data_IF_024851639843
#
_entry.id   IF_024851639843
#
_cell.length_a   1.000
_cell.length_b   1.000
_cell.length_c   1.000
_cell.angle_alpha   90.00
_cell.angle_beta   90.00
_cell.angle_gamma   90.00
#
_symmetry.space_group_name_H-M   'P 1'
#
loop_
_entity.id
_entity.type
_entity.pdbx_description
1 polymer ?
#
# COMPACT_ATOMS: atom_id res chain seq x y z
N UNK A 1 0.14 -8.67 16.32
CA UNK A 1 -0.32 -7.58 17.73
C UNK A 1 -0.99 -6.75 16.99
N UNK A 2 -2.13 -5.51 17.22
CA UNK A 2 -2.56 -4.25 16.82
C UNK A 2 -1.74 -3.36 17.02
N UNK A 3 -1.11 -2.31 16.00
CA UNK A 3 -0.64 -1.49 15.70
C UNK A 3 -1.12 -0.19 15.08
N UNK A 4 -1.43 0.58 16.47
CA UNK A 4 -2.34 2.14 15.89
C UNK A 4 -1.24 3.18 14.87
N UNK A 5 -1.51 3.24 13.83
CA UNK A 5 -0.90 4.10 12.82
C UNK A 5 -1.50 5.23 12.53
N UNK A 6 -0.53 5.94 12.24
CA UNK A 6 -1.72 7.44 11.90
C UNK A 6 -1.38 7.52 10.23
N UNK A 7 -2.95 7.42 9.62
CA UNK A 7 -3.14 6.68 7.95
C UNK A 7 -2.77 8.10 6.61
N UNK A 8 -2.82 8.84 7.48
CA UNK A 8 -1.90 10.37 6.73
C UNK A 8 -0.96 11.31 7.42
N UNK A 9 0.30 10.33 7.40
CA UNK A 9 1.17 11.48 8.00
C UNK A 9 2.17 11.79 7.07
N UNK A 10 1.65 12.99 6.26
CA UNK A 10 2.01 13.95 5.37
C UNK A 10 2.78 15.22 6.32
N UNK A 11 3.85 15.82 5.45
CA UNK A 11 4.07 17.27 6.12
C UNK A 11 3.60 18.03 6.66
N UNK A 12 2.18 18.23 5.70
CA UNK A 12 1.63 19.29 6.24
C UNK A 12 0.62 18.85 7.85
N UNK A 13 0.52 17.66 8.08
CA UNK A 13 0.36 17.46 9.43
C UNK A 13 1.40 17.18 10.90
N UNK A 14 2.26 17.84 10.69
CA UNK A 14 3.32 17.20 11.30
C UNK A 14 4.14 19.30 11.38
N UNK A 15 3.87 19.95 13.01
CA UNK A 15 4.70 20.80 13.40
C UNK A 15 6.18 20.71 13.86
N UNK A 16 6.82 21.78 13.59
CA UNK A 16 7.97 22.14 13.94
C UNK A 16 7.91 23.38 14.76
N UNK A 17 9.19 23.56 15.42
CA UNK A 17 9.55 24.96 16.37
C UNK A 17 9.56 25.33 15.39
N UNK A 18 9.72 27.07 15.19
CA UNK A 18 9.85 27.91 15.09
C UNK A 18 11.57 28.24 14.68
N UNK A 19 11.70 27.64 16.77
CA UNK A 19 13.32 28.37 16.67
C UNK A 19 14.25 27.06 15.95
N UNK A 20 14.09 25.64 15.81
CA UNK A 20 14.58 24.75 15.65
C UNK A 20 13.63 23.36 14.65
N UNK A 21 13.96 23.89 13.66
CA UNK A 21 13.19 23.03 12.60
C UNK A 21 13.02 21.22 12.91
N UNK A 22 14.55 20.85 13.31
CA UNK A 22 14.33 19.58 13.96
C UNK A 22 13.64 19.37 15.15
N UNK A 23 12.97 20.07 15.40
CA UNK A 23 12.12 19.33 16.77
C UNK A 23 10.58 19.72 16.25
N UNK A 24 9.95 18.56 16.39
CA UNK A 24 8.55 18.33 16.34
C UNK A 24 7.51 18.80 17.27
N UNK A 25 6.73 20.07 17.30
CA UNK A 25 5.93 20.43 18.32
C UNK A 25 4.90 19.58 18.16
N UNK A 26 4.33 19.20 17.51
CA UNK A 26 2.73 18.54 17.64
C UNK A 26 2.53 17.89 16.20
N UNK A 27 1.68 16.52 15.69
CA UNK A 27 0.88 16.17 15.02
C UNK A 27 -0.43 15.81 15.25
N UNK A 28 -1.00 16.34 13.90
CA UNK A 28 -2.55 16.62 13.83
C UNK A 28 -3.21 15.64 13.05
N UNK A 29 -4.61 15.64 13.03
CA UNK A 29 -4.72 14.63 11.87
C UNK A 29 -5.36 13.05 12.32
N UNK A 30 -5.67 13.04 14.10
CA UNK A 30 -5.43 11.48 14.29
C UNK A 30 -7.19 10.98 14.47
N UNK A 31 -7.86 11.68 13.18
CA UNK A 31 -9.17 10.94 13.40
C UNK A 31 -9.58 10.15 12.91
N UNK A 32 -8.30 9.80 11.87
CA UNK A 32 -8.69 8.31 11.22
C UNK A 32 -7.66 7.27 11.62
N UNK A 33 -7.28 7.64 12.73
CA UNK A 33 -5.93 6.47 13.39
C UNK A 33 -6.88 5.28 13.61
N UNK A 34 -6.03 4.29 13.74
CA UNK A 34 -6.83 2.80 14.10
C UNK A 34 -5.81 1.59 14.53
N UNK A 35 -6.36 0.64 15.47
CA UNK A 35 -5.32 -0.44 16.08
C UNK A 35 -5.39 -1.56 14.89
N UNK A 36 -5.05 -1.34 13.98
CA UNK A 36 -4.45 -2.78 12.69
C UNK A 36 -3.78 -3.34 12.61
N UNK A 37 -3.75 -4.66 12.20
CA UNK A 37 -2.08 -5.55 12.01
C UNK A 37 -1.54 -4.44 11.12
N UNK A 38 -0.39 -4.79 11.67
CA UNK A 38 0.76 -3.96 10.93
C UNK A 38 1.10 -3.99 9.67
N UNK A 39 0.84 -4.95 9.04
CA UNK A 39 0.81 -4.99 7.57
C UNK A 39 -0.37 -4.09 6.47
N UNK A 40 -0.83 -3.80 7.44
CA UNK A 40 -1.92 -2.54 6.28
C UNK A 40 -1.34 -1.28 6.10
N UNK A 41 -0.27 -1.04 6.81
CA UNK A 41 0.95 0.12 7.20
C UNK A 41 2.09 -0.16 6.19
N UNK A 42 2.06 -1.70 6.19
CA UNK A 42 3.27 -1.86 5.59
C UNK A 42 4.28 -0.95 4.22
N UNK A 43 3.21 -0.97 3.42
CA UNK A 43 3.88 -0.12 2.28
C UNK A 43 3.69 1.28 2.21
N UNK A 44 3.19 2.14 3.47
CA UNK A 44 2.68 3.37 3.52
C UNK A 44 4.04 3.53 3.60
N UNK A 45 4.29 5.08 2.49
CA UNK A 45 5.36 5.92 2.85
C UNK A 45 5.18 7.32 2.34
N UNK A 46 5.78 7.80 3.61
CA UNK A 46 5.53 9.68 3.62
C UNK A 46 5.49 9.82 2.69
N UNK A 47 4.67 11.35 2.54
CA UNK A 47 5.11 12.08 1.38
C UNK A 47 6.24 12.91 0.95
N UNK A 48 7.20 13.16 2.25
CA UNK A 48 8.32 13.44 2.41
C UNK A 48 9.29 12.66 2.19
N UNK A 49 9.05 11.05 1.82
CA UNK A 49 10.10 9.55 2.12
C UNK A 49 9.87 9.18 0.85
N UNK A 50 9.06 9.71 -0.03
CA UNK A 50 8.77 9.10 -1.80
C UNK A 50 10.04 9.91 -2.82
N UNK A 51 10.90 8.62 -2.95
CA UNK A 51 11.55 8.55 -3.94
C UNK A 51 11.46 9.55 -4.86
N UNK A 52 12.41 10.98 -5.14
CA UNK A 52 12.73 11.61 -6.07
C UNK A 52 13.80 10.91 -7.14
N UNK A 53 13.79 11.25 -8.98
CA UNK A 53 14.73 11.03 -9.46
C UNK A 53 16.34 11.93 -8.88
N UNK A 54 15.99 12.44 -8.04
CA UNK A 54 17.51 13.29 -7.60
C UNK A 54 18.66 11.69 -7.00
N UNK A 55 19.49 12.01 -7.64
CA UNK A 55 20.60 11.19 -6.10
C UNK A 55 20.53 11.46 -5.37
N UNK A 56 19.91 12.73 -4.21
CA UNK A 56 20.42 13.19 -3.01
C UNK A 56 18.91 12.58 -2.36
N UNK A 57 18.34 11.80 -2.36
CA UNK A 57 16.81 11.61 -1.78
C UNK A 57 16.99 11.11 -0.20
N UNK A 58 17.85 11.98 0.73
CA UNK A 58 18.16 11.38 2.07
C UNK A 58 16.92 11.36 2.48
N UNK A 59 16.01 11.99 2.51
CA UNK A 59 14.72 11.56 3.37
C UNK A 59 13.93 9.87 2.97
N UNK A 60 14.29 9.24 1.68
CA UNK A 60 13.80 8.32 1.64
C UNK A 60 14.66 7.07 1.85
N UNK A 61 16.18 7.42 1.99
CA UNK A 61 17.09 6.40 2.48
C UNK A 61 17.07 6.53 3.68
N UNK A 62 16.75 7.77 4.53
CA UNK A 62 16.71 7.94 5.96
C UNK A 62 15.10 7.27 6.88
N UNK A 63 14.42 6.79 5.71
CA UNK A 63 13.21 6.71 5.98
C UNK A 63 13.11 4.62 6.06
N UNK A 64 13.98 4.55 4.94
CA UNK A 64 13.96 2.92 4.60
C UNK A 64 14.73 2.17 5.77
N UNK A 65 16.12 2.96 6.03
CA UNK A 65 16.69 2.58 7.16
C UNK A 65 16.02 2.79 8.65
N UNK A 66 15.75 3.65 8.69
CA UNK A 66 14.48 3.86 10.58
C UNK A 66 13.03 2.90 10.36
N UNK A 67 12.91 2.41 8.99
CA UNK A 67 11.29 1.40 9.19
C UNK A 67 11.74 0.26 9.34
N UNK A 68 13.29 -0.20 9.04
CA UNK A 68 14.20 -1.62 9.36
C UNK A 68 14.32 -1.78 10.81
N UNK A 69 15.15 -0.63 11.58
CA UNK A 69 15.51 -0.88 12.46
C UNK A 69 14.77 -0.19 13.95
N UNK A 70 14.16 0.87 13.47
CA UNK A 70 13.63 1.97 14.49
C UNK A 70 11.79 1.67 14.66
N UNK A 71 11.09 0.87 13.40
CA UNK A 71 9.91 0.29 13.81
C UNK A 71 9.82 -1.00 13.33
N UNK A 72 10.10 -1.92 14.42
CA UNK A 72 9.66 -3.32 14.92
C UNK A 72 8.83 -3.91 14.58
N UNK A 73 7.76 -3.41 14.69
CA UNK A 73 6.28 -3.42 14.22
C UNK A 73 5.98 -3.87 12.98
N UNK A 74 6.66 -2.72 12.02
CA UNK A 74 6.49 -2.33 10.68
C UNK A 74 7.33 -3.07 9.92
N UNK A 75 8.26 -3.27 10.44
CA UNK A 75 9.66 -3.97 9.59
C UNK A 75 9.58 -5.18 9.06
N UNK A 76 9.00 -5.96 10.01
CA UNK A 76 8.22 -7.72 9.79
C UNK A 76 7.60 -7.89 8.45
N UNK A 77 6.08 -6.93 8.67
CA UNK A 77 6.05 -7.17 7.26
C UNK A 77 6.19 -6.66 6.16
N UNK A 78 6.99 -5.66 6.08
CA UNK A 78 7.45 -4.78 4.93
C UNK A 78 8.73 -5.90 4.22
N UNK A 79 9.23 -6.70 5.07
CA UNK A 79 10.35 -7.71 4.53
C UNK A 79 9.84 -8.82 3.99
N UNK A 80 8.35 -8.65 3.99
CA UNK A 80 7.33 -9.99 3.57
C UNK A 80 7.25 -9.84 1.92
N UNK A 81 6.96 -11.10 1.50
CA UNK A 81 6.48 -10.81 0.37
C UNK A 81 5.01 -10.20 0.04
N UNK A 82 4.62 -9.31 -1.08
CA UNK A 82 3.50 -8.15 -0.96
C UNK A 82 2.15 -9.18 -1.62
N UNK A 83 2.75 -10.10 -1.96
CA UNK A 83 1.34 -11.25 -2.34
C UNK A 83 0.71 -11.97 -1.24
N UNK A 84 1.70 -11.69 -0.16
CA UNK A 84 1.01 -12.50 1.17
C UNK A 84 -0.20 -11.39 1.81
N UNK A 85 0.07 -10.15 1.37
CA UNK A 85 -1.09 -8.96 1.97
C UNK A 85 -1.95 -8.62 0.79
N UNK A 86 -1.75 -8.42 -0.56
CA UNK A 86 -2.28 -7.32 -1.12
C UNK A 86 -3.90 -7.84 -1.28
N UNK A 87 -4.38 -9.52 -0.95
CA UNK A 87 -5.46 -9.31 -1.00
C UNK A 87 -6.50 -9.26 -0.08
N UNK A 88 -5.60 -8.64 1.11
CA UNK A 88 -6.51 -8.18 2.00
C UNK A 88 -5.99 -6.83 2.04
N UNK A 89 -5.47 -5.96 1.59
CA UNK A 89 -5.37 -4.77 0.90
C UNK A 89 -6.56 -4.53 0.08
N UNK A 90 -6.67 -5.23 -1.21
CA UNK A 90 -7.41 -5.33 -2.21
C UNK A 90 -9.37 -5.35 -1.63
N UNK A 91 -9.25 -6.24 -0.68
CA UNK A 91 -10.51 -6.55 -0.51
C UNK A 91 -11.68 -5.42 0.25
N UNK A 92 -10.56 -4.43 1.06
CA UNK A 92 -11.51 -3.15 1.63
C UNK A 92 -12.00 -2.32 0.72
N UNK A 93 -11.02 -2.50 -0.75
CA UNK A 93 -11.55 -1.68 -1.64
C UNK A 93 -12.40 -1.72 -2.97
N UNK A 94 -12.76 -3.17 -2.28
CA UNK A 94 -14.18 -3.76 -3.44
C UNK A 94 -15.16 -3.29 -3.72
N UNK A 95 -15.83 -2.31 -2.87
CA UNK A 95 -16.62 -1.81 -2.60
C UNK A 95 -16.57 -0.43 -3.99
N UNK A 96 -15.37 0.27 -3.96
CA UNK A 96 -15.14 1.58 -4.60
C UNK A 96 -14.75 1.02 -5.79
N UNK A 97 -14.06 0.21 -6.08
CA UNK A 97 -12.87 -0.07 -7.13
C UNK A 97 -13.46 -1.15 -7.78
N UNK A 98 -14.34 -1.89 -8.04
CA UNK A 98 -15.10 -3.44 -7.69
C UNK A 98 -13.96 -4.35 -7.55
N UNK A 99 -14.47 -5.86 -8.20
CA UNK A 99 -13.54 -6.58 -7.51
C UNK A 99 -12.81 -7.86 -8.27
N UNK A 100 -12.24 -6.38 -9.81
CA UNK A 100 -11.42 -7.25 -10.78
C UNK A 100 -9.96 -7.50 -9.88
N UNK A 101 -9.78 -6.50 -9.47
CA UNK A 101 -8.31 -5.93 -8.30
C UNK A 101 -8.31 -7.29 -7.43
N UNK A 102 -9.21 -7.15 -6.73
CA UNK A 102 -9.06 -8.31 -5.73
C UNK A 102 -9.27 -9.78 -6.25
N UNK A 103 -9.68 -9.68 -8.00
CA UNK A 103 -9.57 -11.17 -8.43
C UNK A 103 -8.65 -11.76 -8.40
N UNK A 104 -7.61 -10.36 -9.18
CA UNK A 104 -6.06 -10.83 -9.77
C UNK A 104 -5.27 -10.88 -8.81
N UNK A 105 -5.08 -10.18 -7.53
CA UNK A 105 -4.81 -10.26 -6.29
C UNK A 105 -4.50 -11.88 -5.77
N UNK A 106 -6.12 -12.62 -5.75
CA UNK A 106 -5.95 -13.90 -5.19
C UNK A 106 -5.46 -14.64 -6.15
N UNK A 107 -5.81 -14.61 -7.73
CA UNK A 107 -5.18 -15.62 -8.48
C UNK A 107 -3.41 -14.80 -8.52
N UNK A 108 -2.76 -14.54 -8.41
CA UNK A 108 -1.19 -14.43 -8.31
C UNK A 108 -0.65 -15.02 -7.22
N UNK A 109 -1.49 -14.57 -6.05
CA UNK A 109 -1.25 -14.98 -4.53
C UNK A 109 -1.86 -16.62 -4.33
N UNK A 110 -2.44 -17.43 -5.12
CA UNK A 110 -3.14 -18.78 -5.84
C UNK A 110 -2.10 -19.18 -6.12
N UNK A 111 -0.89 -18.66 -7.80
CA UNK A 111 -0.34 -18.78 -8.04
C UNK A 111 1.43 -19.36 -7.57
N UNK A 112 1.43 -18.27 -6.55
CA UNK A 112 2.80 -17.99 -5.93
C UNK A 112 2.96 -18.52 -4.59
N UNK A 113 1.96 -19.48 -4.59
CA UNK A 113 1.16 -19.94 -2.73
C UNK A 113 3.12 -21.24 -2.17
N UNK A 114 3.61 -21.68 -3.23
CA UNK A 114 4.58 -22.66 -3.03
C UNK A 114 5.69 -21.65 -2.56
N UNK A 115 6.20 -20.35 -3.23
CA UNK A 115 6.74 -19.42 -3.28
C UNK A 115 6.53 -19.05 -2.15
N UNK A 116 5.36 -18.39 -1.66
CA UNK A 116 5.34 -17.59 0.08
C UNK A 116 5.46 -18.64 0.85
N UNK A 117 5.83 -20.17 0.56
CA UNK A 117 6.33 -20.98 2.10
C UNK A 117 4.85 -21.88 2.53
N UNK A 118 3.86 -21.69 1.66
CA UNK A 118 2.61 -22.23 2.42
C UNK A 118 2.81 -23.67 1.84
N UNK A 119 2.02 -24.34 2.61
CA UNK A 119 2.10 -25.94 2.94
C UNK A 119 0.67 -26.17 1.88
N UNK A 120 0.41 -27.76 1.02
CA UNK A 120 -0.58 -28.23 0.37
C UNK A 120 -0.82 -27.12 -0.74
N UNK A 121 -1.56 -27.56 -1.51
CA UNK A 121 -2.33 -26.70 -2.39
C UNK A 121 -2.56 -25.19 -2.27
N UNK A 122 -2.36 -24.20 -3.12
CA UNK A 122 -2.97 -22.88 -2.57
C UNK A 122 -4.79 -23.19 -2.98
N UNK A 123 -5.81 -22.32 -2.44
CA UNK A 123 -6.84 -22.40 -2.29
C UNK A 123 -7.68 -22.78 -3.49
N UNK A 124 -7.40 -24.05 -3.76
CA UNK A 124 -8.02 -24.91 -4.74
C UNK A 124 -9.55 -24.14 -5.28
N UNK A 125 -10.57 -23.30 -4.78
CA UNK A 125 -11.23 -22.87 -4.95
C UNK A 125 -11.41 -21.65 -6.08
N UNK A 126 -10.32 -21.18 -6.66
CA UNK A 126 -9.47 -19.65 -7.03
C UNK A 126 -8.95 -20.12 -8.54
N UNK A 127 -8.79 -21.29 -8.86
CA UNK A 127 -7.59 -21.00 -10.39
C UNK A 127 -8.75 -21.35 -11.12
N UNK A 128 -8.87 -20.39 -11.88
CA UNK A 128 -10.09 -20.12 -12.76
C UNK A 128 -9.61 -20.70 -13.86
N UNK A 129 -10.24 -20.90 -14.88
CA UNK A 129 -10.08 -22.51 -16.45
C UNK A 129 -9.19 -21.36 -17.06
N UNK A 130 -8.03 -21.82 -18.22
CA UNK A 130 -7.89 -21.33 -19.13
C UNK A 130 -8.37 -20.10 -19.89
N UNK A 131 -9.42 -20.21 -20.08
CA UNK A 131 -10.22 -19.42 -21.19
C UNK A 131 -10.63 -18.35 -19.86
N UNK A 132 -11.02 -18.53 -18.45
CA UNK A 132 -11.07 -17.49 -17.72
C UNK A 132 -9.96 -17.04 -17.21
N UNK A 133 -8.97 -17.16 -17.21
CA UNK A 133 -7.58 -16.70 -16.88
C UNK A 133 -7.54 -15.29 -18.17
N UNK A 134 -7.55 -15.84 -19.54
CA UNK A 134 -7.49 -15.18 -20.40
C UNK A 134 -8.46 -13.63 -20.09
N UNK A 135 -9.69 -13.94 -20.05
CA UNK A 135 -10.67 -13.17 -19.97
C UNK A 135 -10.39 -12.09 -18.73
N UNK A 136 -9.65 -12.93 -17.58
CA UNK A 136 -9.63 -12.01 -16.62
C UNK A 136 -8.74 -11.07 -16.65
N UNK A 137 -7.30 -11.58 -17.37
CA UNK A 137 -6.13 -10.91 -17.89
C UNK A 137 -6.67 -9.56 -18.53
N UNK A 138 -7.72 -9.72 -19.55
CA UNK A 138 -7.80 -8.23 -20.43
C UNK A 138 -8.79 -7.87 -19.73
N UNK A 139 -10.00 -8.19 -18.65
CA UNK A 139 -10.43 -7.02 -17.67
C UNK A 139 -9.78 -6.29 -16.63
N UNK A 140 -8.55 -6.99 -16.19
CA UNK A 140 -7.35 -6.57 -15.19
C UNK A 140 -6.79 -5.28 -16.16
N UNK A 141 -6.08 -5.65 -17.17
CA UNK A 141 -5.60 -3.74 -18.04
C UNK A 141 -6.88 -3.34 -18.50
N UNK A 142 -7.64 -3.31 -18.73
CA UNK A 142 -8.82 -2.17 -18.57
C UNK A 142 -8.88 -1.56 -17.28
N UNK A 143 -8.76 -2.49 -16.61
CA UNK A 143 -9.36 -1.86 -14.95
C UNK A 143 -8.03 -0.73 -14.37
N UNK A 144 -6.75 -1.33 -15.09
CA UNK A 144 -5.75 -0.47 -14.39
C UNK A 144 -5.47 0.68 -15.83
N UNK A 145 -5.93 0.65 -16.92
CA UNK A 145 -5.66 1.95 -17.77
C UNK A 145 -6.74 2.44 -16.98
N UNK A 146 -7.77 1.98 -16.69
CA UNK A 146 -9.22 3.44 -15.78
C UNK A 146 -8.31 3.95 -15.14
N UNK A 147 -7.74 2.83 -13.98
CA UNK A 147 -7.54 3.91 -12.42
C UNK A 147 -6.31 4.54 -13.34
N UNK A 148 -5.21 4.55 -14.34
CA UNK A 148 -4.23 5.14 -14.50
C UNK A 148 -4.65 6.47 -14.90
N UNK A 149 -5.46 6.79 -15.85
CA UNK A 149 -6.84 7.68 -16.53
C UNK A 149 -7.27 8.39 -15.06
N UNK A 150 -7.72 7.87 -14.16
CA UNK A 150 -8.59 8.52 -13.28
C UNK A 150 -7.29 9.42 -12.50
N UNK A 151 -6.29 8.61 -11.90
CA UNK A 151 -5.16 8.94 -11.69
C UNK A 151 -4.43 10.61 -12.49
N UNK A 152 -4.36 10.34 -13.33
CA UNK A 152 -3.69 11.24 -14.36
C UNK A 152 -4.48 12.85 -14.55
N UNK A 153 -5.90 12.56 -14.76
CA UNK A 153 -6.77 13.48 -14.58
C UNK A 153 -7.17 14.23 -12.94
N UNK A 154 -7.10 13.67 -12.02
CA UNK A 154 -6.63 14.33 -10.82
C UNK A 154 -5.70 15.08 -10.34
N UNK A 155 -4.48 14.38 -10.69
CA UNK A 155 -3.53 15.32 -10.85
C UNK A 155 -3.33 16.39 -11.83
N UNK A 156 -4.18 16.27 -12.91
CA UNK A 156 -4.34 17.58 -13.96
C UNK A 156 -4.97 18.79 -13.45
N UNK A 157 -6.09 18.16 -12.12
CA UNK A 157 -6.97 18.87 -12.17
C UNK A 157 -6.83 19.65 -10.65
N UNK A 158 -5.62 19.39 -9.98
CA UNK A 158 -5.73 19.44 -8.55
C UNK A 158 -6.63 19.12 -7.68
N UNK A 159 -7.03 18.02 -7.78
CA UNK A 159 -8.31 17.19 -7.41
C UNK A 159 -8.06 15.78 -6.47
N UNK A 160 -8.60 15.48 -4.98
CA UNK A 160 -8.20 14.72 -5.13
C UNK A 160 -9.33 13.48 -5.61
N UNK A 161 -8.53 12.23 -5.75
CA UNK A 161 -8.88 10.73 -6.47
C UNK A 161 -10.03 9.99 -5.50
N UNK A 162 -10.65 10.61 -4.68
CA UNK A 162 -11.40 10.10 -3.74
C UNK A 162 -12.70 10.36 -3.71
N UNK A 163 -13.41 10.88 -4.70
CA UNK A 163 -14.50 10.82 -5.50
C UNK A 163 -15.50 9.62 -5.99
#
# INVERSE_FOLDING_TARGET
>A
MPTLFHPDLHKRNIFVSETDPSKITGIIDWQSASAEPAFWYADEVPDFAVPDDSENDLCAKAFDACSRFSTSKLSGPRLMDKNLFRPFLYSYRTWKDGAIALRHELVETTQGWNELGFAGSGPYILLPSPHELVKHEREYKLFVAAQELKHDLSNLLGTATDG
#
